data_IF_802896420882
#
_entry.id   IF_802896420882
#
_cell.length_a   1.000
_cell.length_b   1.000
_cell.length_c   1.000
_cell.angle_alpha   90.00
_cell.angle_beta   90.00
_cell.angle_gamma   90.00
#
_symmetry.space_group_name_H-M   'P 1'
#
loop_
_entity.id
_entity.type
_entity.pdbx_description
1 polymer ?
#
# COMPACT_ATOMS: atom_id res chain seq x y z
N UNK A 1 -1.10 1.70 -11.65
CA UNK A 1 -1.41 0.91 -12.88
C UNK A 1 -3.00 0.96 -13.27
N UNK A 2 -3.18 0.35 -14.10
CA UNK A 2 -5.08 0.26 -14.43
C UNK A 2 -5.79 -0.31 -13.65
N UNK A 3 -4.68 -1.65 -12.56
CA UNK A 3 -5.82 -2.11 -11.70
C UNK A 3 -6.05 -1.49 -10.72
N UNK A 4 -4.79 -0.65 -10.43
CA UNK A 4 -5.27 0.42 -8.86
C UNK A 4 -6.58 1.30 -9.02
N UNK A 5 -6.02 1.80 -10.11
CA UNK A 5 -7.23 3.01 -10.75
C UNK A 5 -8.47 2.46 -11.01
N UNK A 6 -8.76 0.98 -10.97
CA UNK A 6 -10.11 0.56 -11.17
C UNK A 6 -10.61 0.41 -9.52
N UNK A 7 -9.77 -0.18 -9.22
CA UNK A 7 -10.16 -0.47 -7.46
C UNK A 7 -9.97 0.85 -6.68
N UNK A 8 -9.25 1.54 -7.25
CA UNK A 8 -10.07 3.05 -6.09
C UNK A 8 -11.45 3.42 -6.28
N UNK A 9 -11.38 3.61 -8.39
CA UNK A 9 -12.98 3.89 -8.68
C UNK A 9 -14.08 3.40 -8.11
N UNK A 10 -13.55 2.08 -8.21
CA UNK A 10 -14.87 0.85 -7.83
C UNK A 10 -15.03 0.74 -6.36
N UNK A 11 -14.21 1.01 -5.28
CA UNK A 11 -14.35 0.89 -3.82
C UNK A 11 -14.12 2.36 -3.15
N UNK A 12 -13.31 3.04 -3.79
CA UNK A 12 -13.53 4.62 -3.27
C UNK A 12 -14.61 5.33 -3.07
N UNK A 13 -14.56 6.73 -2.84
CA UNK A 13 -15.83 7.38 -2.47
C UNK A 13 -15.78 8.03 -4.20
N UNK A 14 -17.32 8.35 -4.37
CA UNK A 14 -17.37 8.91 -5.82
C UNK A 14 -16.93 9.89 -5.60
N UNK A 15 -15.82 10.83 -5.96
CA UNK A 15 -15.63 12.25 -6.04
C UNK A 15 -15.51 12.78 -7.05
N UNK A 16 -14.87 14.09 -7.41
CA UNK A 16 -14.41 14.91 -8.17
C UNK A 16 -12.98 14.45 -8.47
N UNK A 17 -12.24 14.07 -7.59
CA UNK A 17 -11.30 13.46 -8.08
C UNK A 17 -11.32 12.12 -8.18
N UNK A 18 -12.00 11.09 -7.86
CA UNK A 18 -11.90 9.78 -8.77
C UNK A 18 -12.70 10.06 -10.24
N UNK A 19 -13.61 11.04 -10.42
CA UNK A 19 -14.39 11.33 -11.63
C UNK A 19 -12.52 11.47 -12.92
N UNK A 20 -12.09 12.79 -11.95
CA UNK A 20 -10.74 13.44 -12.98
C UNK A 20 -9.74 12.40 -13.30
N UNK A 21 -9.63 11.17 -12.52
CA UNK A 21 -8.83 10.25 -12.22
C UNK A 21 -8.76 9.11 -13.36
N UNK A 22 -10.41 8.81 -13.69
CA UNK A 22 -11.20 8.25 -14.47
C UNK A 22 -10.81 8.58 -15.69
N UNK A 23 -11.55 9.80 -16.52
CA UNK A 23 -11.23 10.33 -17.30
C UNK A 23 -9.49 10.78 -18.02
N UNK A 24 -8.81 11.13 -16.90
CA UNK A 24 -7.20 11.50 -16.96
C UNK A 24 -6.45 10.04 -17.01
N UNK A 25 -7.06 8.78 -16.86
CA UNK A 25 -6.46 7.01 -16.91
C UNK A 25 -6.60 7.02 -18.57
N UNK A 26 -7.60 7.75 -19.36
CA UNK A 26 -8.01 7.25 -21.27
C UNK A 26 -7.56 5.53 -21.40
N UNK A 27 -7.99 5.03 -20.19
CA UNK A 27 -8.45 3.53 -20.52
C UNK A 27 -9.37 2.38 -19.87
N UNK A 28 -9.96 1.91 -20.96
CA UNK A 28 -11.28 1.80 -21.16
C UNK A 28 -11.94 0.51 -20.28
N UNK A 29 -10.99 0.11 -19.30
CA UNK A 29 -11.64 -0.46 -18.13
C UNK A 29 -11.99 1.01 -16.88
N UNK A 30 -11.04 1.29 -17.11
CA UNK A 30 -11.63 2.66 -15.64
C UNK A 30 -12.60 3.32 -15.75
N UNK A 31 -12.62 3.70 -17.24
CA UNK A 31 -14.05 4.53 -17.69
C UNK A 31 -15.48 3.85 -17.53
N UNK A 32 -15.20 2.64 -17.99
CA UNK A 32 -16.29 1.89 -17.70
C UNK A 32 -16.30 1.48 -16.29
N UNK A 33 -15.94 1.55 -15.23
CA UNK A 33 -15.80 1.24 -14.10
C UNK A 33 -16.12 2.62 -13.26
N UNK A 34 -15.61 3.82 -13.67
CA UNK A 34 -16.25 5.10 -13.61
C UNK A 34 -17.75 5.22 -14.11
N UNK A 35 -18.51 4.86 -15.21
CA UNK A 35 -19.17 5.05 -15.39
C UNK A 35 -20.61 4.41 -14.76
N UNK A 36 -20.20 2.74 -14.12
CA UNK A 36 -20.69 1.73 -13.63
C UNK A 36 -20.98 2.61 -12.20
N UNK A 37 -19.78 3.10 -11.38
CA UNK A 37 -20.01 3.71 -10.26
C UNK A 37 -20.95 5.31 -10.37
N UNK A 38 -20.61 6.08 -11.51
CA UNK A 38 -21.34 7.10 -11.20
C UNK A 38 -23.22 6.98 -11.78
N UNK A 39 -23.51 5.60 -12.16
CA UNK A 39 -24.96 4.90 -12.37
C UNK A 39 -25.04 4.20 -11.31
N UNK A 40 -24.79 3.42 -10.34
CA UNK A 40 -24.44 2.74 -8.92
C UNK A 40 -25.19 4.27 -7.97
N UNK A 41 -24.39 5.34 -7.95
CA UNK A 41 -24.36 6.26 -7.25
C UNK A 41 -25.67 7.22 -7.25
N UNK A 42 -26.28 7.11 -8.59
CA UNK A 42 -27.26 8.43 -9.32
C UNK A 42 -29.26 7.39 -8.84
N UNK A 43 -28.47 5.66 -9.13
CA UNK A 43 -29.75 5.21 -9.31
C UNK A 43 -30.09 4.45 -8.15
N UNK A 44 -29.10 3.55 -7.32
CA UNK A 44 -28.69 2.52 -6.54
C UNK A 44 -28.44 3.28 -4.86
N UNK A 45 -28.82 3.45 -3.80
CA UNK A 45 -28.44 3.90 -2.25
C UNK A 45 -26.89 3.14 -2.74
N UNK A 46 -25.99 4.01 -2.28
CA UNK A 46 -24.48 3.54 -2.26
C UNK A 46 -24.19 3.06 -1.21
N UNK A 47 -24.45 2.01 -0.30
CA UNK A 47 -24.45 1.32 0.85
C UNK A 47 -22.87 0.92 0.52
N UNK A 48 -22.29 1.21 1.34
CA UNK A 48 -21.09 0.41 1.71
C UNK A 48 -21.56 -0.81 1.88
N UNK A 49 -20.67 -1.96 1.43
CA UNK A 49 -20.87 -3.52 1.31
C UNK A 49 -20.35 -3.57 3.46
N UNK A 50 -21.27 -4.38 4.07
CA UNK A 50 -20.71 -4.95 5.30
C UNK A 50 -20.09 -5.80 4.46
N UNK A 51 -19.02 -5.67 5.86
CA UNK A 51 -17.55 -6.59 5.58
C UNK A 51 -18.41 -8.16 4.88
N UNK A 52 -17.85 -8.32 3.51
CA UNK A 52 -17.98 -9.29 2.45
C UNK A 52 -16.70 -9.91 2.19
N UNK A 53 -17.18 -11.37 2.35
CA UNK A 53 -15.96 -12.56 1.66
C UNK A 53 -16.10 -12.61 0.48
N UNK A 54 -14.65 -12.10 -0.10
CA UNK A 54 -14.94 -11.88 -1.25
C UNK A 54 -14.06 -13.31 -2.14
N UNK A 55 -13.44 -13.59 -1.28
CA UNK A 55 -12.88 -15.15 -2.18
C UNK A 55 -12.55 -16.18 -0.98
N UNK A 56 -11.83 -17.23 -1.15
CA UNK A 56 -11.79 -18.54 -0.47
C UNK A 56 -11.19 -18.09 1.33
N UNK A 57 -10.19 -16.62 0.71
CA UNK A 57 -9.27 -16.71 1.61
C UNK A 57 -8.83 -15.19 2.33
N UNK A 58 -9.87 -14.02 1.43
CA UNK A 58 -9.87 -12.97 1.63
C UNK A 58 -11.77 -12.33 2.10
N UNK A 59 -11.14 -11.15 3.01
CA UNK A 59 -12.79 -10.41 3.69
C UNK A 59 -12.41 -8.98 3.47
N UNK A 60 -13.45 -8.45 2.75
CA UNK A 60 -13.71 -7.13 3.23
C UNK A 60 -14.03 -6.84 4.49
N UNK A 61 -12.83 -5.65 4.91
CA UNK A 61 -13.83 -5.19 6.12
C UNK A 61 -14.20 -3.49 5.92
N UNK A 62 -15.09 -3.31 6.42
CA UNK A 62 -15.72 -1.71 6.46
C UNK A 62 -14.56 -0.62 6.67
N UNK A 63 -14.38 0.33 6.01
CA UNK A 63 -13.42 0.79 6.08
C UNK A 63 -11.73 0.58 4.99
N UNK A 64 -12.11 -0.02 4.06
CA UNK A 64 -11.07 -0.03 2.49
C UNK A 64 -9.88 -1.02 2.89
N UNK A 65 -10.30 -2.57 4.10
CA UNK A 65 -9.53 -2.97 4.59
C UNK A 65 -9.86 -4.27 3.51
N UNK A 66 -8.70 -4.31 3.10
CA UNK A 66 -8.89 -6.24 2.94
C UNK A 66 -8.01 -7.17 3.75
N UNK A 67 -8.60 -8.11 4.16
CA UNK A 67 -8.16 -9.07 5.07
C UNK A 67 -7.26 -10.73 4.58
N UNK A 68 -6.70 -10.89 4.32
CA UNK A 68 -6.22 -12.19 3.89
C UNK A 68 -6.05 -13.27 5.32
N UNK A 69 -7.36 -14.14 5.08
CA UNK A 69 -7.20 -15.15 6.20
C UNK A 69 -5.76 -16.40 6.21
N UNK A 70 -4.81 -16.05 5.05
CA UNK A 70 -3.52 -16.70 4.69
C UNK A 70 -2.88 -17.02 5.94
N UNK A 71 -2.57 -18.13 6.78
CA UNK A 71 -1.39 -17.84 7.58
C UNK A 71 -0.21 -18.13 6.95
N UNK A 72 -0.42 -19.10 5.93
CA UNK A 72 1.05 -19.98 5.54
C UNK A 72 1.45 -18.91 4.53
N UNK A 73 2.96 -18.66 4.99
CA UNK A 73 4.22 -18.26 4.11
C UNK A 73 4.00 -18.84 2.75
N UNK A 74 3.81 -18.16 1.22
CA UNK A 74 3.98 -18.64 0.12
C UNK A 74 4.67 -18.03 -0.53
N UNK A 75 5.79 -18.21 -0.81
CA UNK A 75 6.21 -17.40 -1.82
C UNK A 75 5.90 -17.51 -3.31
N UNK A 76 6.22 -15.69 -3.66
CA UNK A 76 5.64 -15.93 -5.09
C UNK A 76 6.58 -15.97 -5.87
N UNK A 77 6.55 -16.85 -6.72
CA UNK A 77 7.18 -17.24 -8.31
C UNK A 77 7.23 -16.05 -8.81
N UNK A 78 7.99 -14.91 -8.64
CA UNK A 78 8.28 -13.72 -9.31
C UNK A 78 9.75 -14.21 -10.23
N UNK A 79 9.75 -14.00 -11.49
CA UNK A 79 10.71 -14.07 -12.47
C UNK A 79 11.81 -13.24 -11.28
N UNK A 80 12.80 -13.44 -11.60
CA UNK A 80 14.37 -12.79 -11.16
C UNK A 80 13.58 -11.49 -10.78
N UNK A 81 13.75 -10.89 -9.73
CA UNK A 81 13.58 -9.47 -9.83
C UNK A 81 14.74 -8.67 -10.26
N UNK A 82 14.25 -8.00 -11.25
CA UNK A 82 14.97 -7.11 -11.74
C UNK A 82 15.82 -6.31 -11.15
N UNK A 83 17.83 -5.89 -11.20
CA UNK A 83 18.42 -5.20 -10.23
C UNK A 83 17.99 -3.94 -10.31
N UNK A 84 17.24 -3.09 -9.21
CA UNK A 84 17.21 -1.96 -9.14
C UNK A 84 18.47 -1.48 -8.25
N UNK A 85 19.03 -0.71 -9.67
CA UNK A 85 20.33 -0.29 -9.74
C UNK A 85 19.85 1.38 -8.77
N UNK A 86 18.76 1.75 -9.41
CA UNK A 86 18.26 3.69 -8.58
C UNK A 86 17.24 3.63 -8.60
N UNK A 87 16.76 4.53 -7.56
CA UNK A 87 15.71 5.34 -7.72
C UNK A 87 14.66 5.34 -8.71
N UNK A 88 13.42 5.11 -9.26
CA UNK A 88 12.94 5.75 -10.71
C UNK A 88 12.73 7.52 -9.87
N UNK A 89 13.17 7.94 -10.59
CA UNK A 89 12.77 9.54 -10.36
C UNK A 89 11.48 10.31 -10.55
N UNK A 90 10.25 9.63 -11.34
CA UNK A 90 9.04 9.64 -11.23
C UNK A 90 8.71 9.55 -10.08
N UNK A 91 8.68 8.36 -9.44
CA UNK A 91 8.31 7.51 -8.24
C UNK A 91 8.58 8.82 -7.70
N UNK A 92 10.09 9.33 -7.29
CA UNK A 92 10.09 10.53 -5.78
C UNK A 92 10.11 11.60 -6.25
N UNK A 93 9.63 12.08 -7.72
CA UNK A 93 8.56 13.31 -7.84
C UNK A 93 7.38 13.29 -7.13
N UNK A 94 6.43 12.11 -7.60
CA UNK A 94 5.50 11.66 -7.04
C UNK A 94 4.57 11.70 -5.97
N UNK A 95 5.88 11.31 -4.95
CA UNK A 95 5.93 11.31 -3.65
C UNK A 95 6.42 12.81 -2.77
N UNK A 96 6.83 12.92 -3.42
CA UNK A 96 7.19 14.00 -2.96
C UNK A 96 6.66 15.36 -3.34
N UNK A 97 5.24 15.16 -4.36
CA UNK A 97 3.94 15.62 -4.52
C UNK A 97 2.96 15.66 -3.61
N UNK A 98 3.39 14.35 -2.96
CA UNK A 98 2.99 13.90 -1.90
C UNK A 98 2.76 14.34 -0.82
N UNK A 99 4.21 14.80 -0.08
CA UNK A 99 4.78 15.09 0.62
C UNK A 99 4.66 16.38 0.88
N UNK A 100 4.19 17.59 -0.06
CA UNK A 100 3.86 18.57 -0.24
C UNK A 100 2.44 19.12 0.14
N UNK A 101 1.45 18.01 -0.66
CA UNK A 101 0.27 18.25 0.15
C UNK A 101 0.13 17.53 1.44
N UNK A 102 0.80 17.13 2.11
CA UNK A 102 0.33 16.55 3.58
C UNK A 102 1.10 17.75 4.32
N UNK A 103 2.71 18.13 4.31
CA UNK A 103 3.29 19.21 5.13
C UNK A 103 2.30 20.02 5.19
N UNK A 104 1.49 21.01 4.26
CA UNK A 104 0.63 22.22 4.22
C UNK A 104 0.32 22.20 5.57
N UNK A 105 -0.80 20.91 6.24
CA UNK A 105 -1.50 20.37 6.90
C UNK A 105 -0.80 20.07 7.98
N UNK A 106 -0.26 18.94 8.35
CA UNK A 106 0.30 18.41 9.29
C UNK A 106 1.76 18.45 9.47
N UNK A 107 2.18 19.30 10.87
CA UNK A 107 3.55 19.26 10.85
C UNK A 107 4.16 18.39 11.70
N UNK A 108 4.67 17.77 11.43
CA UNK A 108 5.35 16.47 12.28
C UNK A 108 4.82 14.69 11.06
N UNK A 109 5.33 15.09 9.94
CA UNK A 109 5.48 13.47 9.36
C UNK A 109 6.02 12.76 9.87
N UNK A 110 6.14 11.59 9.54
CA UNK A 110 6.59 10.65 10.26
C UNK A 110 6.48 9.64 8.88
N UNK A 111 7.42 8.86 8.46
CA UNK A 111 7.56 7.91 7.76
C UNK A 111 7.98 6.70 8.01
N UNK A 112 7.00 5.85 7.67
CA UNK A 112 7.57 3.95 7.87
C UNK A 112 7.94 3.30 6.59
N UNK A 113 9.15 3.05 6.97
CA UNK A 113 9.40 1.73 5.27
C UNK A 113 8.83 0.10 6.39
N UNK A 114 7.90 -0.24 5.71
CA UNK A 114 7.09 -1.49 6.55
C UNK A 114 7.98 -2.79 6.04
N UNK A 115 7.95 -3.73 6.76
CA UNK A 115 8.91 -4.95 6.52
C UNK A 115 8.71 -5.39 5.34
N UNK A 116 9.54 -6.15 4.58
CA UNK A 116 9.54 -6.92 3.85
C UNK A 116 10.30 -8.75 4.65
N UNK A 117 9.84 -9.36 3.53
CA UNK A 117 10.24 -10.50 3.99
C UNK A 117 11.57 -11.10 3.58
N UNK A 118 12.61 -11.39 4.57
CA UNK A 118 14.39 -11.34 5.09
C UNK A 118 14.84 -11.50 3.35
N UNK A 119 14.55 -12.42 2.60
CA UNK A 119 15.07 -12.51 1.26
C UNK A 119 14.72 -11.81 0.13
N UNK A 120 13.50 -11.07 0.43
CA UNK A 120 12.93 -10.28 -0.84
C UNK A 120 14.03 -8.65 -0.14
N UNK A 121 13.89 -8.22 1.02
CA UNK A 121 14.80 -7.42 1.23
C UNK A 121 16.02 -7.09 1.51
N UNK A 122 17.09 -8.53 1.37
CA UNK A 122 18.28 -8.72 1.08
C UNK A 122 18.64 -8.74 -0.33
N UNK A 123 17.55 -8.86 -1.47
CA UNK A 123 17.37 -8.41 -2.65
C UNK A 123 17.86 -7.35 -2.90
N UNK A 124 17.56 -6.66 -1.97
CA UNK A 124 17.45 -4.96 -3.03
C UNK A 124 18.59 -4.09 -1.99
N UNK A 125 19.96 -5.44 -1.18
CA UNK A 125 21.03 -4.75 -0.26
C UNK A 125 21.39 -3.36 -1.07
N UNK A 126 22.03 -3.42 -2.18
CA UNK A 126 22.54 -2.60 -3.06
C UNK A 126 21.77 -1.08 -3.14
N UNK A 127 20.42 -0.61 -3.01
CA UNK A 127 19.82 -0.19 -3.29
C UNK A 127 19.24 0.14 -1.50
N UNK A 128 18.78 0.10 -1.16
CA UNK A 128 18.46 -0.38 0.67
C UNK A 128 19.29 0.88 1.15
N UNK A 129 20.55 1.56 1.03
CA UNK A 129 20.85 2.46 1.88
C UNK A 129 20.68 3.98 1.01
N UNK A 130 20.45 3.58 -0.20
CA UNK A 130 20.30 4.76 -1.75
C UNK A 130 19.05 5.22 -0.87
N UNK A 131 17.98 4.78 -0.93
CA UNK A 131 16.36 4.21 -0.53
C UNK A 131 16.79 5.45 0.74
N UNK A 132 17.24 4.41 2.40
CA UNK A 132 17.34 5.17 2.92
C UNK A 132 17.70 6.55 3.21
N UNK A 133 18.78 6.61 2.80
CA UNK A 133 19.24 8.19 2.80
C UNK A 133 18.47 9.00 2.17
N UNK A 134 17.41 9.00 0.92
CA UNK A 134 16.42 10.00 0.37
C UNK A 134 15.61 9.96 1.55
N UNK A 135 14.92 8.93 1.96
CA UNK A 135 13.81 8.54 3.11
C UNK A 135 14.02 9.67 3.77
N UNK A 136 15.05 9.73 4.61
CA UNK A 136 15.92 10.61 6.21
C UNK A 136 15.48 12.02 4.94
N UNK A 137 15.86 13.06 4.12
CA UNK A 137 15.57 13.86 3.80
C UNK A 137 14.53 14.87 3.83
N UNK A 138 13.34 14.03 3.90
CA UNK A 138 11.96 14.37 4.10
C UNK A 138 11.47 14.39 5.48
N UNK A 139 12.27 13.73 6.79
CA UNK A 139 11.60 14.00 7.63
C UNK A 139 12.32 12.57 8.71
N UNK A 140 10.93 12.56 9.60
CA UNK A 140 11.49 11.50 10.75
C UNK A 140 10.98 10.36 9.81
N UNK A 141 12.58 9.28 9.81
CA UNK A 141 11.93 8.18 8.92
C UNK A 141 12.86 6.64 9.96
N UNK A 142 11.67 5.87 9.92
CA UNK A 142 12.16 4.45 10.31
C UNK A 142 11.62 3.54 9.58
N UNK A 143 13.09 2.88 9.37
CA UNK A 143 13.29 1.56 8.60
C UNK A 143 13.30 0.42 9.50
N UNK A 144 11.62 0.10 8.81
CA UNK A 144 11.22 -1.48 10.58
C UNK A 144 11.66 -2.56 9.53
N UNK A 145 12.40 -2.93 8.85
CA UNK A 145 13.05 -3.98 8.30
C UNK A 145 14.43 -3.87 8.83
N UNK A 146 14.98 -2.88 9.38
CA UNK A 146 16.30 -3.15 10.50
C UNK A 146 16.33 -3.06 11.91
N UNK A 147 14.84 -2.73 12.35
CA UNK A 147 14.48 -2.72 14.04
C UNK A 147 13.75 -4.03 14.17
N UNK A 148 13.05 -4.46 13.40
CA UNK A 148 12.10 -5.43 13.60
C UNK A 148 12.45 -7.22 13.23
N UNK A 149 13.09 -7.69 14.22
CA UNK A 149 12.81 -9.25 13.84
C UNK A 149 11.94 -9.99 13.21
N UNK A 150 11.05 -10.29 12.46
CA UNK A 150 9.95 -11.15 11.71
C UNK A 150 10.93 -12.21 11.47
N UNK A 151 10.21 -13.34 11.31
CA UNK A 151 10.44 -14.39 10.85
C UNK A 151 9.25 -14.73 9.53
N UNK A 152 9.68 -14.96 8.36
CA UNK A 152 9.27 -14.92 7.16
C UNK A 152 8.19 -16.09 7.22
N UNK A 153 8.38 -17.36 7.62
CA UNK A 153 7.66 -18.44 7.32
C UNK A 153 6.29 -18.10 8.84
N UNK A 154 6.56 -17.44 9.81
CA UNK A 154 5.28 -16.77 10.41
C UNK A 154 4.64 -15.73 10.36
N UNK A 155 5.39 -14.75 10.07
CA UNK A 155 4.79 -13.05 10.13
C UNK A 155 4.43 -12.68 8.83
N UNK A 156 4.93 -13.30 7.81
CA UNK A 156 4.61 -13.08 6.60
C UNK A 156 3.28 -13.85 5.53
N UNK A 157 2.66 -13.57 4.51
CA UNK A 157 1.97 -14.40 3.63
C UNK A 157 2.94 -14.53 2.41
N UNK A 158 3.73 -13.70 2.35
CA UNK A 158 4.37 -13.67 0.78
C UNK A 158 5.48 -12.64 0.84
N UNK A 159 6.37 -12.61 0.01
CA UNK A 159 7.77 -11.76 0.62
C UNK A 159 7.76 -9.99 0.78
N UNK A 160 6.27 -9.89 0.26
CA UNK A 160 5.16 -8.37 0.23
C UNK A 160 4.92 -8.09 1.44
N UNK A 161 4.09 -8.71 1.51
CA UNK A 161 2.85 -9.00 2.63
C UNK A 161 3.02 -9.45 3.87
N UNK A 162 2.64 -8.69 5.03
CA UNK A 162 2.57 -9.22 6.25
C UNK A 162 1.36 -10.02 6.26
N UNK A 163 1.32 -11.23 7.45
CA UNK A 163 -0.05 -11.88 7.92
C UNK A 163 -0.86 -11.26 9.24
N UNK A 164 -1.38 -11.74 9.57
CA UNK A 164 -2.49 -10.80 10.82
C UNK A 164 -1.59 -10.96 12.07
N UNK A 165 -0.78 -11.87 12.47
CA UNK A 165 0.33 -12.20 13.31
C UNK A 165 1.65 -10.87 13.12
N UNK A 166 2.20 -10.91 12.11
CA UNK A 166 3.10 -9.47 11.68
C UNK A 166 2.77 -8.59 11.71
N UNK A 167 1.07 -8.02 11.16
CA UNK A 167 0.49 -6.63 10.87
C UNK A 167 0.29 -6.45 12.37
N UNK A 168 0.16 -7.11 13.65
CA UNK A 168 0.01 -7.07 15.00
C UNK A 168 1.02 -6.62 15.75
N UNK A 169 2.22 -7.10 15.36
CA UNK A 169 3.42 -6.87 15.60
C UNK A 169 3.91 -5.13 15.28
N UNK A 170 3.32 -5.27 13.82
CA UNK A 170 4.14 -4.44 13.18
C UNK A 170 3.19 -3.37 14.03
N UNK A 171 1.69 -2.84 14.28
CA UNK A 171 1.50 -1.73 14.93
C UNK A 171 1.67 -1.73 16.57
N UNK A 172 2.20 -2.88 16.93
CA UNK A 172 2.63 -2.23 18.03
C UNK A 172 3.84 -1.90 18.25
N UNK A 173 5.14 -2.03 17.15
CA UNK A 173 6.20 -1.21 17.19
C UNK A 173 5.87 -0.28 17.00
N UNK A 174 4.90 0.21 15.70
CA UNK A 174 4.62 1.67 15.64
C UNK A 174 3.93 2.62 16.14
N UNK A 175 3.10 1.80 17.25
CA UNK A 175 2.44 2.61 18.41
C UNK A 175 3.64 3.03 19.59
N UNK A 176 4.43 2.22 19.78
CA UNK A 176 6.06 1.98 20.55
C UNK A 176 6.64 3.15 20.02
N UNK A 177 7.02 3.56 19.02
CA UNK A 177 7.30 4.78 18.17
C UNK A 177 6.70 5.53 18.26
N UNK A 178 5.73 6.11 18.43
CA UNK A 178 4.65 7.09 18.48
C UNK A 178 4.42 7.75 19.79
N UNK A 179 4.46 6.82 20.62
CA UNK A 179 4.40 7.03 22.31
C UNK A 179 5.67 7.86 22.85
N UNK A 180 6.69 7.77 21.93
CA UNK A 180 7.42 8.96 22.62
C UNK A 180 6.60 10.81 21.73
#
# INVERSE_FOLDING_TARGET
GVESSTDIIANGKCDMASVRMGIESRHIKVLNTLIFRLYTKAFKRDTEPESQKLDYDKRYIKGGFLVSEQTKYKPLKLASPPQVENLNPNQIKAFESILDMISTREPGLILFQVPFARDKYESHQAINPVFDRQMNQYGRYYNLNETMHLVDTIHFRDEFHLNLTGVSLLNDEIIDLLSL
#
